data_IF_039426370322
#
_entry.id   IF_039426370322
#
_cell.length_a   1.000
_cell.length_b   1.000
_cell.length_c   1.000
_cell.angle_alpha   90.00
_cell.angle_beta   90.00
_cell.angle_gamma   90.00
#
_symmetry.space_group_name_H-M   'P 1'
#
loop_
_entity.id
_entity.type
_entity.pdbx_description
1 polymer ?
#
# COMPACT_ATOMS: atom_id res chain seq x y z
N UNK A 1 25.39 0.53 -52.97
CA UNK A 1 24.93 0.70 -51.20
C UNK A 1 25.17 1.83 -50.72
N UNK A 2 24.02 2.47 -50.56
CA UNK A 2 24.18 3.82 -49.96
C UNK A 2 24.48 3.45 -48.08
N UNK A 3 25.21 3.40 -48.04
CA UNK A 3 25.32 3.04 -46.19
C UNK A 3 24.93 4.82 -45.28
N UNK A 4 23.94 4.61 -44.98
CA UNK A 4 23.46 5.42 -43.90
C UNK A 4 24.39 6.04 -42.84
N UNK A 5 24.80 6.96 -43.01
CA UNK A 5 25.79 7.50 -41.99
C UNK A 5 25.72 7.60 -40.74
N UNK A 6 26.03 7.53 -40.04
CA UNK A 6 25.34 7.78 -38.29
C UNK A 6 25.34 9.31 -38.47
N UNK A 7 23.80 10.04 -37.71
CA UNK A 7 23.61 11.01 -37.19
C UNK A 7 24.48 11.47 -35.73
N UNK A 8 25.17 12.50 -35.56
CA UNK A 8 25.94 12.69 -34.48
C UNK A 8 25.35 13.41 -33.39
N UNK A 9 24.18 14.30 -34.04
CA UNK A 9 23.00 14.28 -33.46
C UNK A 9 21.73 13.66 -33.38
N UNK A 10 20.46 13.96 -31.61
CA UNK A 10 19.53 13.46 -31.22
C UNK A 10 18.71 13.78 -32.10
N UNK A 11 17.74 12.77 -31.79
CA UNK A 11 16.52 13.09 -32.78
C UNK A 11 15.23 13.97 -31.94
N UNK A 12 15.21 15.32 -32.85
CA UNK A 12 13.95 15.89 -32.64
C UNK A 12 12.67 15.27 -32.93
N UNK A 13 12.05 14.61 -31.20
CA UNK A 13 11.06 14.07 -31.60
C UNK A 13 9.66 14.55 -30.48
N UNK A 14 8.73 15.47 -31.13
CA UNK A 14 8.05 16.10 -30.31
C UNK A 14 6.69 15.16 -29.31
N UNK A 15 6.26 13.98 -30.28
CA UNK A 15 6.05 12.82 -29.94
C UNK A 15 6.44 11.36 -29.70
N UNK A 16 6.82 10.64 -28.71
CA UNK A 16 7.14 9.06 -27.93
C UNK A 16 6.43 8.29 -28.08
N UNK A 17 5.33 7.65 -28.60
CA UNK A 17 4.81 6.45 -27.97
C UNK A 17 5.59 5.39 -28.64
N UNK A 18 5.87 4.40 -27.66
CA UNK A 18 6.91 3.36 -27.58
C UNK A 18 6.09 2.23 -26.28
N UNK A 19 6.67 0.83 -27.04
CA UNK A 19 6.59 -0.46 -26.40
C UNK A 19 7.41 -1.13 -26.24
N UNK A 20 8.16 -1.55 -24.65
CA UNK A 20 9.29 -2.29 -25.16
C UNK A 20 8.91 -3.14 -24.10
N UNK A 21 10.39 -4.43 -24.12
CA UNK A 21 10.16 -5.55 -23.19
C UNK A 21 10.91 -5.24 -22.05
N UNK A 22 11.83 -4.36 -22.35
CA UNK A 22 12.80 -4.16 -20.95
C UNK A 22 13.15 -2.81 -20.60
N UNK A 23 13.72 -2.82 -19.50
CA UNK A 23 14.10 -0.65 -19.20
C UNK A 23 14.92 -0.32 -20.27
N UNK A 24 16.07 -1.16 -20.08
CA UNK A 24 17.50 -0.83 -21.19
C UNK A 24 17.24 -0.44 -22.53
N UNK A 25 16.18 -0.95 -23.20
CA UNK A 25 15.20 -0.80 -24.46
C UNK A 25 15.03 1.00 -24.65
N UNK A 26 14.38 0.98 -23.47
CA UNK A 26 13.54 2.79 -22.90
C UNK A 26 15.17 3.37 -23.22
N UNK A 27 15.86 3.32 -22.49
CA UNK A 27 16.42 4.28 -21.63
C UNK A 27 17.81 4.30 -22.95
N UNK A 28 18.28 3.24 -23.78
CA UNK A 28 19.22 3.60 -24.80
C UNK A 28 17.80 4.39 -26.00
N UNK A 29 16.77 4.24 -26.01
CA UNK A 29 16.25 5.32 -27.09
C UNK A 29 16.44 6.43 -26.87
N UNK A 30 15.49 7.07 -25.18
CA UNK A 30 16.29 7.93 -25.13
C UNK A 30 17.37 8.81 -24.38
N UNK A 31 17.97 8.22 -24.60
CA UNK A 31 19.75 8.85 -25.21
C UNK A 31 19.70 9.44 -26.59
N UNK A 32 18.67 8.62 -27.42
CA UNK A 32 18.81 9.32 -29.08
C UNK A 32 18.41 10.32 -29.23
N UNK A 33 17.24 10.73 -28.26
CA UNK A 33 16.31 11.61 -28.27
C UNK A 33 16.71 12.73 -27.90
N UNK A 34 16.33 14.39 -28.54
CA UNK A 34 16.53 15.73 -27.69
C UNK A 34 15.47 16.10 -26.95
N UNK A 35 15.73 15.44 -25.59
CA UNK A 35 14.34 15.98 -24.75
C UNK A 35 14.18 16.96 -24.43
N UNK A 36 14.54 17.90 -25.14
CA UNK A 36 14.06 19.35 -24.71
C UNK A 36 13.22 19.57 -26.19
N UNK A 37 12.92 18.74 -27.02
CA UNK A 37 12.12 18.87 -28.55
C UNK A 37 10.98 18.17 -27.70
N UNK A 38 10.83 17.11 -26.65
CA UNK A 38 9.80 16.37 -26.33
C UNK A 38 8.37 16.99 -25.72
N UNK A 39 7.36 16.68 -26.26
CA UNK A 39 6.21 17.40 -26.08
C UNK A 39 5.10 16.25 -25.34
N UNK A 40 5.55 14.59 -25.87
CA UNK A 40 4.86 13.91 -25.44
C UNK A 40 5.46 12.71 -25.13
N UNK A 41 5.74 11.75 -23.96
CA UNK A 41 5.90 10.50 -23.56
C UNK A 41 5.07 9.67 -23.38
N UNK A 42 4.60 8.45 -24.24
CA UNK A 42 4.10 7.53 -23.89
C UNK A 42 4.45 6.19 -23.99
N UNK A 43 4.73 5.16 -22.91
CA UNK A 43 5.62 4.39 -22.57
C UNK A 43 4.64 2.91 -22.12
N UNK A 44 4.69 2.07 -22.96
CA UNK A 44 4.02 1.01 -22.50
C UNK A 44 5.27 -0.56 -22.55
N UNK A 45 5.11 -1.06 -21.32
CA UNK A 45 6.06 -2.29 -21.02
C UNK A 45 4.90 -2.89 -21.50
N UNK A 46 5.72 -4.14 -22.30
CA UNK A 46 5.15 -4.89 -23.30
C UNK A 46 5.51 -6.03 -22.17
N UNK A 47 4.81 -7.25 -21.91
CA UNK A 47 4.77 -8.40 -20.88
C UNK A 47 4.65 -9.81 -22.00
N UNK A 48 5.81 -10.35 -21.70
CA UNK A 48 5.90 -11.32 -22.66
C UNK A 48 4.89 -12.72 -22.12
N UNK A 49 4.77 -13.06 -20.95
CA UNK A 49 4.06 -13.72 -19.98
C UNK A 49 3.23 -13.55 -18.95
N UNK A 50 2.18 -13.68 -18.67
CA UNK A 50 1.13 -13.22 -17.35
C UNK A 50 1.84 -13.57 -16.34
N UNK A 51 2.90 -14.56 -15.96
CA UNK A 51 3.54 -14.34 -14.85
C UNK A 51 4.37 -13.18 -14.83
N UNK A 52 5.03 -12.66 -15.68
CA UNK A 52 5.44 -11.65 -15.44
C UNK A 52 4.91 -9.79 -15.11
N UNK A 53 3.67 -9.99 -15.24
CA UNK A 53 2.76 -9.11 -14.64
C UNK A 53 3.42 -8.65 -13.13
N UNK A 54 3.66 -9.50 -12.19
CA UNK A 54 3.86 -9.52 -10.87
C UNK A 54 5.23 -9.19 -10.67
N UNK A 55 6.25 -9.25 -11.98
CA UNK A 55 7.47 -8.51 -11.40
C UNK A 55 8.03 -7.52 -11.93
N UNK A 56 7.70 -6.31 -10.42
CA UNK A 56 7.62 -4.77 -10.06
C UNK A 56 9.33 -4.48 -11.04
N UNK A 57 8.98 -3.81 -12.04
CA UNK A 57 10.17 -3.58 -12.91
C UNK A 57 10.37 -1.82 -12.49
N UNK A 58 11.31 -1.77 -12.06
CA UNK A 58 11.67 -0.46 -11.77
C UNK A 58 12.28 0.48 -12.72
N UNK A 59 11.85 1.98 -13.02
CA UNK A 59 12.18 2.79 -14.11
C UNK A 59 13.01 3.87 -13.51
N UNK A 60 14.17 4.52 -13.79
CA UNK A 60 14.70 5.74 -13.18
C UNK A 60 14.04 6.44 -14.25
N UNK A 61 13.41 7.84 -14.09
CA UNK A 61 13.29 8.59 -15.48
C UNK A 61 13.71 10.02 -14.85
N UNK A 62 14.87 10.20 -14.14
CA UNK A 62 15.36 11.54 -13.86
C UNK A 62 16.25 12.08 -14.74
N UNK A 63 16.42 11.27 -16.19
CA UNK A 63 16.85 12.22 -17.08
C UNK A 63 15.57 12.96 -17.80
N UNK A 64 14.17 12.82 -17.22
CA UNK A 64 13.14 14.04 -17.98
C UNK A 64 13.26 15.29 -16.79
N UNK A 65 14.21 14.99 -15.83
CA UNK A 65 14.35 16.56 -15.48
C UNK A 65 14.75 17.41 -16.52
N UNK A 66 15.54 17.36 -17.08
CA UNK A 66 15.95 18.37 -18.54
C UNK A 66 14.44 18.66 -19.48
N UNK A 67 12.97 17.92 -19.49
CA UNK A 67 13.06 17.44 -20.54
C UNK A 67 11.51 18.75 -20.34
N UNK A 68 11.87 20.24 -20.18
CA UNK A 68 11.49 21.44 -20.04
C UNK A 68 10.10 21.48 -21.00
N UNK A 69 9.73 21.01 -22.30
CA UNK A 69 8.69 20.76 -23.27
C UNK A 69 7.74 20.25 -22.80
N UNK A 70 7.66 19.03 -21.84
CA UNK A 70 7.32 17.65 -21.79
C UNK A 70 5.79 18.12 -20.72
N UNK A 71 4.39 17.79 -21.84
CA UNK A 71 3.55 18.25 -21.33
C UNK A 71 2.78 17.01 -20.86
N UNK A 72 3.03 15.85 -21.41
CA UNK A 72 2.17 14.61 -21.18
C UNK A 72 2.81 13.75 -21.11
N UNK A 73 3.19 12.82 -19.79
CA UNK A 73 4.01 11.69 -19.89
C UNK A 73 3.00 10.84 -19.08
N UNK A 74 2.88 9.51 -19.85
CA UNK A 74 2.38 8.18 -19.65
C UNK A 74 3.31 7.00 -19.63
N UNK A 75 3.11 6.13 -18.19
CA UNK A 75 4.16 4.96 -18.30
C UNK A 75 3.47 3.97 -17.39
N UNK A 76 2.80 3.08 -18.45
CA UNK A 76 2.09 1.50 -18.44
C UNK A 76 3.24 0.72 -17.97
N UNK A 77 2.96 0.00 -17.07
CA UNK A 77 3.42 -1.56 -16.53
C UNK A 77 4.74 -0.82 -15.71
N UNK A 78 5.51 -0.20 -15.32
CA UNK A 78 6.72 -0.08 -14.71
C UNK A 78 6.32 0.99 -13.17
N UNK A 79 7.14 0.44 -12.55
CA UNK A 79 7.12 1.64 -11.26
C UNK A 79 8.56 2.44 -11.21
N UNK A 80 7.99 3.71 -11.28
CA UNK A 80 8.97 4.82 -11.89
C UNK A 80 9.79 4.85 -10.09
N UNK A 81 10.71 4.53 -9.87
CA UNK A 81 12.08 4.96 -8.93
C UNK A 81 12.70 6.18 -8.74
N UNK A 82 12.50 6.47 -10.00
CA UNK A 82 12.92 8.26 -9.36
C UNK A 82 11.70 8.97 -8.72
N UNK A 83 12.65 9.82 -8.02
CA UNK A 83 11.34 10.72 -6.97
C UNK A 83 10.72 11.86 -7.90
N UNK A 84 9.60 12.12 -7.50
CA UNK A 84 8.34 12.51 -8.27
C UNK A 84 8.96 14.12 -8.72
N UNK A 85 9.39 14.88 -8.11
CA UNK A 85 9.99 15.93 -8.31
C UNK A 85 10.93 16.43 -10.02
N UNK A 86 11.33 14.88 -10.10
CA UNK A 86 12.09 14.92 -11.29
C UNK A 86 11.04 14.63 -13.04
N UNK A 87 10.08 14.71 -12.57
CA UNK A 87 8.68 14.96 -13.62
C UNK A 87 7.59 15.78 -13.08
N UNK A 88 7.69 16.37 -11.77
CA UNK A 88 6.92 17.30 -11.41
C UNK A 88 6.44 18.71 -12.05
N UNK A 89 7.40 19.23 -12.99
CA UNK A 89 7.38 20.03 -13.96
C UNK A 89 6.13 19.35 -15.11
N UNK A 90 6.02 18.57 -15.56
CA UNK A 90 5.20 17.58 -16.29
C UNK A 90 3.65 17.83 -16.22
N UNK A 91 2.62 18.69 -16.32
CA UNK A 91 1.61 18.62 -16.21
C UNK A 91 0.30 17.75 -16.76
N UNK A 92 0.59 16.66 -17.21
CA UNK A 92 -0.47 15.46 -17.06
C UNK A 92 0.50 14.33 -17.16
N UNK A 93 0.31 13.61 -16.14
CA UNK A 93 0.81 12.27 -15.83
C UNK A 93 -0.05 11.09 -15.43
N UNK A 94 0.35 10.25 -15.92
CA UNK A 94 -0.18 8.91 -15.75
C UNK A 94 1.08 8.11 -15.47
N UNK A 95 1.61 7.47 -14.25
CA UNK A 95 2.74 7.28 -13.53
C UNK A 95 2.41 6.23 -12.59
N UNK A 96 2.80 5.32 -12.42
CA UNK A 96 2.74 4.36 -11.07
C UNK A 96 4.03 5.10 -10.66
N UNK A 97 4.42 5.58 -9.10
CA UNK A 97 5.71 6.36 -8.54
C UNK A 97 5.91 5.16 -7.65
N UNK A 98 6.70 4.57 -6.93
CA UNK A 98 7.43 3.93 -6.09
C UNK A 98 7.17 4.65 -4.78
N UNK A 99 8.39 5.98 -5.08
CA UNK A 99 7.96 6.96 -3.35
C UNK A 99 7.72 8.40 -3.73
N UNK A 100 6.17 8.85 -3.34
CA UNK A 100 6.46 10.38 -3.69
C UNK A 100 6.41 11.08 -2.02
N UNK A 101 7.07 11.86 -2.22
CA UNK A 101 7.42 12.57 -1.18
C UNK A 101 5.96 14.11 -1.04
N UNK A 102 5.75 14.04 0.07
CA UNK A 102 4.37 15.59 0.24
C UNK A 102 4.90 16.93 -0.73
N UNK A 103 6.15 17.17 -0.12
CA UNK A 103 6.96 18.43 -0.85
C UNK A 103 6.75 18.42 -2.15
N UNK A 104 7.46 16.98 -2.85
CA UNK A 104 7.26 16.76 -4.54
C UNK A 104 5.75 16.90 -4.75
N UNK A 105 4.67 16.46 -4.18
CA UNK A 105 3.28 16.44 -4.77
C UNK A 105 2.83 17.77 -4.11
N UNK A 106 2.80 18.75 -3.51
CA UNK A 106 3.16 20.24 -3.08
C UNK A 106 3.54 20.86 -4.53
N UNK A 107 5.12 20.65 -5.06
CA UNK A 107 5.51 20.95 -6.28
C UNK A 107 4.91 20.82 -7.49
N UNK A 108 4.10 19.89 -7.67
CA UNK A 108 3.60 19.15 -8.56
C UNK A 108 2.44 19.99 -9.12
N UNK A 109 1.13 19.97 -7.40
CA UNK A 109 0.29 20.98 -7.50
C UNK A 109 0.65 22.31 -8.11
N UNK A 110 1.49 23.03 -7.49
CA UNK A 110 1.49 24.74 -8.08
C UNK A 110 1.95 24.47 -9.55
N UNK A 111 2.75 23.37 -10.06
CA UNK A 111 2.95 23.57 -11.74
C UNK A 111 1.71 23.49 -12.07
N UNK A 112 0.42 22.80 -11.82
CA UNK A 112 -0.63 22.86 -12.45
C UNK A 112 -1.28 23.95 -12.32
N UNK A 113 -1.40 24.71 -11.15
CA UNK A 113 -2.24 26.19 -11.17
C UNK A 113 -1.42 26.96 -11.83
N UNK A 114 -0.24 26.91 -12.19
CA UNK A 114 0.41 27.77 -12.97
C UNK A 114 0.26 27.50 -14.48
N UNK A 115 -0.08 26.51 -15.02
CA UNK A 115 0.00 25.99 -16.11
C UNK A 115 -1.72 26.46 -16.71
N UNK A 116 -2.14 26.81 -16.12
CA UNK A 116 -3.99 27.64 -16.49
C UNK A 116 -4.15 27.39 -17.98
N UNK A 117 -5.11 26.23 -17.67
CA UNK A 117 -5.80 26.05 -19.20
C UNK A 117 -7.08 24.87 -18.76
N UNK A 118 -6.54 24.36 -17.45
CA UNK A 118 -8.06 23.14 -17.59
C UNK A 118 -8.33 23.60 -15.78
N UNK A 119 -10.11 22.69 -15.93
CA UNK A 119 -10.95 23.11 -14.27
C UNK A 119 -10.12 22.59 -13.54
N UNK A 120 -10.40 22.94 -12.27
CA UNK A 120 -10.03 22.64 -11.24
C UNK A 120 -10.40 21.25 -10.33
N UNK A 121 -11.16 20.60 -11.20
CA UNK A 121 -11.80 19.01 -11.11
C UNK A 121 -11.06 18.51 -11.55
N UNK A 122 -10.40 18.64 -12.71
CA UNK A 122 -10.14 17.60 -14.09
C UNK A 122 -8.15 17.16 -13.98
N UNK A 123 -7.88 17.46 -12.71
CA UNK A 123 -6.16 17.50 -12.09
C UNK A 123 -5.71 16.65 -11.19
N UNK A 124 -6.79 15.90 -11.08
CA UNK A 124 -6.42 14.78 -9.88
C UNK A 124 -4.94 13.98 -10.35
N UNK A 125 -4.11 13.94 -9.50
CA UNK A 125 -2.99 12.75 -9.94
C UNK A 125 -3.85 11.59 -10.04
N UNK A 126 -3.62 10.52 -11.31
CA UNK A 126 -3.70 9.32 -11.25
C UNK A 126 -2.78 8.61 -10.48
N UNK A 127 -2.70 7.73 -9.68
CA UNK A 127 -1.49 7.08 -8.99
C UNK A 127 -2.30 5.85 -8.95
N UNK A 128 -1.88 4.56 -9.22
CA UNK A 128 -2.50 3.32 -9.34
C UNK A 128 -1.56 3.09 -8.00
N UNK A 129 -0.45 3.07 -7.56
CA UNK A 129 -0.01 2.87 -6.20
C UNK A 129 0.85 4.00 -5.83
N UNK A 130 0.89 3.87 -4.49
CA UNK A 130 1.44 5.08 -3.62
C UNK A 130 2.39 4.50 -2.08
N UNK A 131 2.71 5.30 -2.16
CA UNK A 131 3.58 5.07 -1.15
C UNK A 131 4.52 6.23 -0.46
N UNK A 132 3.71 6.63 0.79
CA UNK A 132 3.79 7.99 1.35
C UNK A 132 4.66 7.71 2.85
N UNK A 133 5.33 8.81 2.82
CA UNK A 133 5.78 9.11 4.12
C UNK A 133 5.38 10.37 4.69
N UNK A 134 5.06 10.59 5.84
CA UNK A 134 4.28 11.50 6.30
C UNK A 134 4.72 11.33 8.21
N UNK A 135 4.40 13.16 8.27
CA UNK A 135 4.77 13.43 9.58
C UNK A 135 2.79 13.53 10.39
N UNK A 136 2.01 13.42 9.67
CA UNK A 136 0.51 13.62 10.76
C UNK A 136 -0.28 13.63 9.45
N UNK A 137 -1.83 13.87 9.90
CA UNK A 137 -3.14 13.53 9.45
C UNK A 137 -2.81 14.73 8.24
N UNK A 138 -2.76 16.07 8.53
CA UNK A 138 -2.68 16.91 7.66
C UNK A 138 -1.84 16.91 6.76
N UNK A 139 -0.59 16.42 6.60
CA UNK A 139 0.06 16.42 5.26
C UNK A 139 -0.59 14.73 4.30
N UNK A 140 -1.10 13.99 4.93
CA UNK A 140 -1.52 13.01 4.28
C UNK A 140 -3.14 13.21 3.77
N UNK A 141 -3.37 14.20 4.12
CA UNK A 141 -5.22 14.62 3.92
C UNK A 141 -4.80 15.34 2.73
N UNK A 142 -3.71 16.51 2.83
CA UNK A 142 -3.52 17.66 1.93
C UNK A 142 -2.89 16.42 0.63
N UNK A 143 -2.48 15.48 0.64
CA UNK A 143 -1.85 14.94 -0.46
C UNK A 143 -3.03 13.95 -0.72
N UNK A 144 -4.27 13.01 0.14
CA UNK A 144 -4.83 12.57 -0.43
C UNK A 144 -6.66 13.07 -1.73
N UNK A 145 -5.91 14.37 -1.07
CA UNK A 145 -6.81 15.47 -1.88
C UNK A 145 -6.95 15.81 -3.35
N UNK A 146 -5.23 15.65 -3.50
CA UNK A 146 -4.55 15.57 -5.34
C UNK A 146 -4.63 14.99 -5.15
N UNK A 147 -4.92 13.28 -5.26
CA UNK A 147 -4.97 11.81 -5.56
C UNK A 147 -6.27 12.07 -6.15
N UNK A 148 -6.60 11.51 -7.85
CA UNK A 148 -7.67 10.51 -7.85
C UNK A 148 -7.67 8.84 -7.26
N UNK A 149 -8.52 9.06 -5.94
CA UNK A 149 -8.69 8.04 -5.18
C UNK A 149 -9.26 6.34 -5.94
N UNK A 150 -10.25 7.44 -7.07
CA UNK A 150 -10.55 6.06 -8.11
C UNK A 150 -9.30 5.40 -8.56
N UNK A 151 -8.64 5.99 -8.48
CA UNK A 151 -7.43 5.49 -9.66
C UNK A 151 -6.17 4.39 -8.56
N UNK A 152 -6.33 4.26 -7.34
CA UNK A 152 -5.39 3.97 -6.51
C UNK A 152 -6.02 2.91 -6.30
N UNK A 153 -5.35 1.63 -6.57
CA UNK A 153 -5.21 0.81 -6.20
C UNK A 153 -4.24 -0.35 -4.80
N UNK A 154 -3.21 0.55 -4.55
CA UNK A 154 -2.37 0.71 -3.07
C UNK A 154 -1.86 1.47 -2.53
N UNK A 155 -2.28 2.03 -1.06
CA UNK A 155 -1.74 2.82 -0.34
C UNK A 155 -0.70 2.47 0.67
N UNK A 156 0.42 2.36 0.96
CA UNK A 156 1.70 2.52 2.19
C UNK A 156 1.65 3.84 2.70
N UNK A 157 1.10 3.90 3.96
CA UNK A 157 1.08 4.83 4.51
C UNK A 157 2.24 4.99 5.53
N UNK A 158 3.80 5.52 5.81
CA UNK A 158 4.70 5.38 6.95
C UNK A 158 4.44 6.53 7.60
N UNK A 159 4.92 6.47 8.96
CA UNK A 159 5.72 7.73 10.09
C UNK A 159 6.62 7.93 9.12
N UNK A 160 7.12 9.55 9.18
CA UNK A 160 8.35 10.75 8.52
C UNK A 160 9.01 10.34 9.93
N UNK A 161 10.04 9.68 10.15
CA UNK A 161 10.85 10.01 11.71
C UNK A 161 11.93 10.56 11.35
N UNK A 162 12.18 12.21 11.56
CA UNK A 162 13.11 12.91 11.14
C UNK A 162 14.29 12.93 12.82
N UNK A 163 14.03 12.27 13.73
CA UNK A 163 15.02 12.29 14.54
C UNK A 163 15.57 10.92 14.99
N UNK A 164 16.89 10.64 15.18
CA UNK A 164 16.72 9.23 15.69
C UNK A 164 16.42 9.20 16.94
N UNK A 165 15.40 7.64 16.91
CA UNK A 165 15.01 7.36 17.68
C UNK A 165 15.16 7.33 19.76
N UNK A 166 14.49 8.53 20.27
CA UNK A 166 14.66 8.49 21.93
C UNK A 166 14.03 7.07 22.64
N UNK A 167 14.00 5.86 22.74
CA UNK A 167 13.48 4.96 23.25
C UNK A 167 12.05 5.42 24.52
N UNK A 168 11.61 5.49 24.74
CA UNK A 168 10.76 6.36 25.73
C UNK A 168 9.12 6.80 25.46
N UNK A 169 9.34 7.96 24.23
CA UNK A 169 7.95 8.57 23.93
C UNK A 169 7.42 8.20 22.26
N UNK A 170 6.93 7.12 22.57
CA UNK A 170 6.48 6.37 21.39
C UNK A 170 4.43 6.86 21.57
N UNK A 171 4.46 8.30 21.30
CA UNK A 171 3.49 8.52 20.99
C UNK A 171 3.06 8.20 19.63
N UNK A 172 2.59 7.50 19.30
CA UNK A 172 1.91 7.19 18.07
C UNK A 172 0.54 7.83 17.71
N UNK A 173 1.17 8.46 16.51
CA UNK A 173 0.03 9.50 16.04
C UNK A 173 -1.04 9.00 15.18
N UNK A 174 -2.22 9.54 15.38
CA UNK A 174 -3.74 9.01 14.78
C UNK A 174 -3.86 9.66 13.47
N UNK A 175 -4.35 8.93 12.88
CA UNK A 175 -5.14 8.59 11.74
C UNK A 175 -6.43 8.70 11.15
N UNK A 176 -7.22 9.79 10.29
CA UNK A 176 -8.44 9.03 10.34
C UNK A 176 -8.93 9.20 8.52
N UNK A 177 -8.66 8.13 8.11
CA UNK A 177 -8.71 7.47 6.81
C UNK A 177 -10.28 7.22 6.10
N UNK A 178 -11.37 8.13 6.53
CA UNK A 178 -12.67 7.88 5.80
C UNK A 178 -12.59 8.62 4.46
N UNK A 179 -11.28 9.45 4.39
CA UNK A 179 -11.69 9.70 2.78
C UNK A 179 -11.72 9.02 1.81
N UNK A 180 -10.86 7.24 2.27
CA UNK A 180 -10.62 6.14 2.13
C UNK A 180 -12.11 5.40 1.23
N UNK A 181 -13.38 5.80 1.67
CA UNK A 181 -14.69 4.91 1.88
C UNK A 181 -14.34 5.22 0.20
N UNK A 182 -14.65 6.34 -0.35
CA UNK A 182 -14.34 6.76 -2.05
C UNK A 182 -13.32 6.13 -3.11
N UNK A 183 -12.94 5.21 -2.48
CA UNK A 183 -11.29 4.71 -3.25
C UNK A 183 -11.86 2.98 -3.79
N UNK A 184 -12.69 3.12 -4.33
CA UNK A 184 -13.56 1.88 -4.65
C UNK A 184 -12.76 0.73 -5.31
N UNK A 185 -11.51 1.31 -5.74
CA UNK A 185 -10.56 0.22 -6.80
C UNK A 185 -9.10 -0.06 -5.52
N UNK A 186 -8.93 0.38 -4.45
CA UNK A 186 -8.47 -0.15 -3.41
C UNK A 186 -8.28 -1.31 -2.99
N UNK A 187 -6.84 -2.20 -3.37
CA UNK A 187 -6.59 -3.18 -2.97
C UNK A 187 -6.40 -3.72 -1.85
N UNK A 188 -5.10 -3.21 -1.52
CA UNK A 188 -4.51 -3.06 -0.79
C UNK A 188 -3.75 -1.52 0.11
N UNK A 189 -4.39 -1.98 1.63
CA UNK A 189 -3.87 -0.71 2.45
C UNK A 189 -2.46 -1.21 3.25
N UNK A 190 -1.83 -0.39 3.42
CA UNK A 190 -0.93 -1.06 4.63
C UNK A 190 -0.55 0.19 5.89
N UNK A 191 -0.32 0.58 6.61
CA UNK A 191 -0.71 1.44 7.48
C UNK A 191 0.68 0.92 8.51
N UNK A 192 1.74 1.63 8.35
CA UNK A 192 2.57 1.24 9.69
C UNK A 192 2.78 2.62 10.30
N UNK A 193 3.35 2.43 11.80
CA UNK A 193 3.84 3.29 12.87
C UNK A 193 2.56 4.53 13.54
N UNK A 194 1.27 4.36 12.79
CA UNK A 194 -0.51 4.89 12.61
C UNK A 194 -0.82 4.25 13.42
N UNK A 195 -1.84 4.78 14.30
CA UNK A 195 -3.23 4.66 14.96
C UNK A 195 -4.70 4.66 13.93
N UNK A 196 -5.03 4.12 13.52
CA UNK A 196 -6.16 4.52 12.33
C UNK A 196 -7.45 4.82 13.77
N UNK A 197 -7.89 6.12 13.64
CA UNK A 197 -9.05 6.34 14.31
C UNK A 197 -10.21 6.22 13.73
N UNK A 198 -10.60 6.28 12.19
CA UNK A 198 -11.84 6.46 11.48
C UNK A 198 -12.58 4.77 12.01
N UNK A 199 -13.81 4.87 11.47
CA UNK A 199 -14.38 3.35 11.82
C UNK A 199 -13.79 2.36 10.47
N UNK A 200 -13.57 0.89 10.97
CA UNK A 200 -13.06 -0.25 9.53
C UNK A 200 -14.28 -0.06 8.72
N UNK A 201 -15.49 0.33 8.88
CA UNK A 201 -16.56 0.15 8.20
C UNK A 201 -15.35 1.42 6.77
N UNK A 202 -15.28 2.12 6.89
CA UNK A 202 -14.85 3.27 5.75
C UNK A 202 -13.33 2.46 4.76
N UNK A 203 -12.96 1.15 5.68
CA UNK A 203 -11.68 0.88 4.88
C UNK A 203 -12.19 -0.87 4.38
N UNK A 204 -13.24 -1.07 5.15
CA UNK A 204 -13.77 -2.45 4.81
C UNK A 204 -14.00 -2.88 3.48
N UNK A 205 -13.98 -2.15 2.50
CA UNK A 205 -13.77 -2.46 0.93
C UNK A 205 -12.53 -2.90 0.82
N UNK A 206 -11.64 -2.45 1.28
CA UNK A 206 -10.14 -2.61 0.94
C UNK A 206 -9.94 -4.72 1.50
N UNK A 207 -9.77 -5.55 0.24
CA UNK A 207 -9.47 -7.10 0.26
C UNK A 207 -8.12 -7.28 1.57
N UNK A 208 -7.21 -6.66 1.31
CA UNK A 208 -5.60 -6.67 1.89
C UNK A 208 -5.83 -5.36 2.68
N UNK A 209 -5.69 -6.02 4.11
CA UNK A 209 -5.69 -4.90 5.21
C UNK A 209 -4.64 -4.74 6.05
N UNK A 210 -3.29 -4.09 6.28
CA UNK A 210 -2.34 -4.12 7.74
C UNK A 210 -1.90 -2.47 8.00
N UNK A 211 -3.36 -2.76 9.25
CA UNK A 211 -3.50 -1.56 9.72
C UNK A 211 -3.52 -1.78 11.39
N UNK A 212 -3.54 -0.44 12.29
CA UNK A 212 -3.48 -0.52 13.93
C UNK A 212 -4.55 0.55 13.78
N UNK A 213 -5.76 -0.32 14.19
CA UNK A 213 -7.21 0.75 14.65
C UNK A 213 -7.32 0.67 15.97
N UNK A 214 -7.80 2.04 16.22
CA UNK A 214 -7.76 2.97 17.77
C UNK A 214 -9.11 2.25 18.37
N UNK A 215 -10.35 1.65 17.75
CA UNK A 215 -11.68 1.33 18.09
C UNK A 215 -12.06 0.05 16.97
N UNK A 216 -12.45 -1.00 17.05
CA UNK A 216 -13.18 -2.13 16.44
C UNK A 216 -14.21 -2.15 16.98
N UNK A 217 -15.28 -2.17 16.21
CA UNK A 217 -16.56 -3.04 17.13
C UNK A 217 -16.69 -4.58 15.84
N UNK A 218 -17.55 -4.70 16.70
CA UNK A 218 -17.54 -7.18 16.53
C UNK A 218 -18.45 -6.86 15.23
N UNK A 219 -19.30 -5.88 15.10
CA UNK A 219 -20.07 -6.01 13.77
C UNK A 219 -19.48 -5.84 12.38
N UNK A 220 -18.55 -4.95 12.64
CA UNK A 220 -17.83 -4.43 11.65
C UNK A 220 -16.75 -5.75 10.93
N UNK A 221 -16.55 -6.12 12.30
CA UNK A 221 -15.34 -7.39 12.09
C UNK A 221 -15.67 -8.59 10.84
N UNK A 222 -17.71 -8.59 11.56
CA UNK A 222 -18.21 -9.57 10.55
C UNK A 222 -18.73 -9.08 9.21
N UNK A 223 -19.17 -7.41 9.19
CA UNK A 223 -19.14 -7.72 7.66
C UNK A 223 -18.28 -7.15 6.89
N UNK A 224 -17.04 -6.87 7.38
CA UNK A 224 -15.73 -6.90 6.87
C UNK A 224 -15.31 -8.33 6.42
N UNK A 225 -15.68 -9.74 6.84
CA UNK A 225 -15.63 -10.64 6.90
C UNK A 225 -16.48 -11.20 5.44
N UNK A 226 -17.44 -10.65 5.67
CA UNK A 226 -18.63 -10.99 4.93
C UNK A 226 -18.41 -10.44 2.98
N UNK A 227 -17.72 -9.19 2.98
CA UNK A 227 -17.07 -8.28 1.91
C UNK A 227 -15.87 -9.21 1.55
N UNK A 228 -15.34 -9.78 2.42
CA UNK A 228 -14.17 -10.40 2.31
C UNK A 228 -14.41 -11.76 0.65
N UNK A 229 -15.36 -12.57 1.35
CA UNK A 229 -16.05 -13.69 0.97
C UNK A 229 -16.60 -13.32 -0.41
N UNK A 230 -17.23 -12.45 -0.32
CA UNK A 230 -17.96 -11.97 -1.54
C UNK A 230 -16.97 -11.46 -3.14
N UNK A 231 -15.26 -10.91 -2.11
CA UNK A 231 -15.11 -10.65 -3.31
C UNK A 231 -14.09 -11.87 -4.48
N UNK A 232 -14.47 -13.29 -4.15
CA UNK A 232 -13.58 -14.16 -5.07
C UNK A 232 -12.11 -14.20 -4.85
N UNK A 233 -11.66 -13.01 -4.49
CA UNK A 233 -10.10 -12.75 -4.25
C UNK A 233 -9.13 -14.13 -3.46
N UNK A 234 -8.89 -14.95 -4.67
CA UNK A 234 -7.74 -15.87 -4.22
C UNK A 234 -6.46 -15.69 -2.79
N UNK A 235 -6.30 -15.69 -1.93
CA UNK A 235 -5.14 -15.37 -1.52
C UNK A 235 -4.22 -15.58 -1.93
N UNK A 236 -3.62 -14.66 -2.29
CA UNK A 236 -2.14 -14.90 -2.89
C UNK A 236 -0.68 -15.36 -1.84
N UNK A 237 0.17 -16.16 -2.06
CA UNK A 237 1.11 -16.88 -1.18
C UNK A 237 1.62 -15.64 0.03
N UNK A 238 1.69 -14.77 0.14
CA UNK A 238 2.54 -13.45 0.65
C UNK A 238 1.45 -12.70 1.48
N UNK A 239 -0.24 -12.46 0.99
CA UNK A 239 -0.77 -11.60 1.79
C UNK A 239 -1.33 -12.07 3.34
N UNK A 240 0.15 -11.81 4.17
CA UNK A 240 -0.45 -11.93 6.14
C UNK A 240 -1.42 -10.53 6.06
N UNK A 241 -2.85 -10.65 6.29
CA UNK A 241 -3.29 -9.56 6.84
C UNK A 241 -3.07 -9.28 8.59
N UNK A 242 -3.17 -7.58 9.02
CA UNK A 242 -3.01 -7.82 10.10
C UNK A 242 -3.61 -6.73 10.39
N UNK A 243 -4.60 -6.78 11.38
CA UNK A 243 -5.47 -5.71 11.73
C UNK A 243 -5.30 -5.88 13.62
N UNK A 244 -4.23 -4.66 14.30
CA UNK A 244 -4.28 -4.70 15.49
C UNK A 244 -5.15 -3.64 16.22
N UNK A 245 -5.61 -3.80 16.98
CA UNK A 245 -6.61 -2.86 17.73
C UNK A 245 -5.62 -2.12 18.99
N UNK A 246 -5.66 -1.02 19.58
CA UNK A 246 -4.99 -0.67 20.25
C UNK A 246 -5.42 -0.33 21.57
N UNK A 247 -6.61 0.18 21.68
CA UNK A 247 -7.24 0.32 22.96
C UNK A 247 -7.79 -0.94 23.89
N UNK A 248 -6.92 -1.04 25.37
CA UNK A 248 -7.13 -2.02 26.36
C UNK A 248 -8.10 -2.03 27.24
N UNK A 249 -8.89 -1.00 26.81
CA UNK A 249 -9.95 -0.67 28.30
C UNK A 249 -11.46 -0.54 28.00
N UNK A 250 -12.09 -0.81 26.75
CA UNK A 250 -13.32 -1.61 26.17
C UNK A 250 -13.84 -2.22 25.70
N UNK A 251 -12.92 -3.80 26.26
CA UNK A 251 -13.33 -5.23 25.99
C UNK A 251 -13.64 -5.58 27.30
N UNK A 252 -14.86 -4.68 28.26
CA UNK A 252 -15.52 -4.80 29.58
C UNK A 252 -17.04 -5.35 29.65
N UNK A 253 -16.92 -5.86 28.87
CA UNK A 253 -18.28 -7.15 29.06
C UNK A 253 -17.84 -8.47 28.74
N UNK A 254 -16.72 -9.02 28.15
CA UNK A 254 -16.52 -10.21 28.12
C UNK A 254 -15.18 -10.67 27.84
N UNK A 255 -13.92 -10.00 27.64
CA UNK A 255 -12.60 -10.49 27.37
C UNK A 255 -11.54 -9.17 28.01
N UNK A 256 -10.40 -9.83 28.84
CA UNK A 256 -9.48 -8.88 29.05
C UNK A 256 -7.95 -9.25 27.70
N UNK A 257 -7.81 -8.09 27.26
CA UNK A 257 -6.26 -8.23 26.28
C UNK A 257 -6.55 -9.08 24.65
N UNK A 258 -7.57 -8.50 24.04
CA UNK A 258 -7.07 -9.65 23.11
C UNK A 258 -6.16 -9.12 22.11
N UNK A 259 -5.41 -10.06 21.33
CA UNK A 259 -4.73 -9.67 19.97
C UNK A 259 -5.62 -10.14 18.90
N UNK A 260 -5.94 -9.70 17.94
CA UNK A 260 -6.55 -10.48 16.81
C UNK A 260 -5.56 -10.54 15.90
N UNK A 261 -5.23 -11.84 15.25
CA UNK A 261 -4.11 -11.83 14.01
C UNK A 261 -4.66 -13.18 13.52
N UNK A 262 -4.81 -12.67 12.16
CA UNK A 262 -5.52 -13.82 11.06
C UNK A 262 -4.16 -14.67 10.51
N UNK A 263 -4.43 -15.68 10.67
CA UNK A 263 -3.27 -16.75 9.46
C UNK A 263 -4.34 -17.44 8.76
N UNK A 264 -3.94 -17.14 6.97
CA UNK A 264 -4.78 -18.27 6.56
C UNK A 264 -3.60 -19.44 6.15
N UNK A 265 -3.98 -21.24 6.61
CA UNK A 265 -2.90 -21.82 5.55
C UNK A 265 -3.70 -22.71 5.19
N UNK A 266 -3.23 -23.39 4.27
CA UNK A 266 -3.59 -24.20 2.55
C UNK A 266 -4.68 -25.21 3.13
N UNK A 267 -5.18 -25.85 4.33
CA UNK A 267 -5.92 -26.43 4.42
C UNK A 267 -7.31 -25.83 4.92
N UNK A 268 -8.23 -26.79 4.62
CA UNK A 268 -9.90 -26.39 4.27
C UNK A 268 -10.66 -25.88 5.33
N UNK A 269 -9.73 -25.58 6.80
CA UNK A 269 -10.63 -24.65 7.39
C UNK A 269 -9.74 -23.32 8.21
N UNK A 270 -10.88 -22.36 7.89
CA UNK A 270 -10.57 -21.20 8.33
C UNK A 270 -10.12 -20.97 9.99
N UNK A 271 -9.19 -20.89 10.66
CA UNK A 271 -9.26 -21.43 12.28
C UNK A 271 -8.53 -19.65 12.45
N UNK A 272 -10.20 -19.09 13.00
CA UNK A 272 -10.16 -17.57 13.74
C UNK A 272 -9.69 -17.88 15.14
N UNK A 273 -7.47 -17.71 15.10
CA UNK A 273 -7.18 -17.46 16.00
C UNK A 273 -7.13 -16.02 16.79
N UNK A 274 -8.34 -15.78 18.29
CA UNK A 274 -7.42 -15.25 19.28
C UNK A 274 -6.32 -15.09 20.09
N UNK A 275 -5.27 -14.70 19.85
CA UNK A 275 -4.27 -14.91 20.51
C UNK A 275 -4.44 -13.90 21.67
N UNK A 276 -4.90 -14.51 22.54
CA UNK A 276 -4.79 -13.88 23.67
C UNK A 276 -3.50 -14.26 24.36
N UNK A 277 -3.06 -13.10 24.43
CA UNK A 277 -1.35 -12.99 25.19
C UNK A 277 -1.67 -12.67 26.48
N UNK A 278 -1.29 -14.03 27.49
CA UNK A 278 -1.28 -13.40 28.74
C UNK A 278 0.32 -12.71 28.92
N UNK A 279 0.17 -11.73 29.87
CA UNK A 279 1.85 -11.34 30.45
C UNK A 279 1.60 -11.61 31.63
N UNK A 280 1.64 -13.43 32.57
CA UNK A 280 2.51 -13.40 33.38
C UNK A 280 3.88 -14.30 33.54
N UNK A 281 4.58 -14.25 34.24
CA UNK A 281 5.65 -14.86 34.18
C UNK A 281 5.55 -16.48 34.15
N UNK A 282 5.94 -17.11 33.57
CA UNK A 282 6.15 -19.18 33.29
C UNK A 282 5.37 -19.64 32.63
N UNK A 283 5.68 -19.72 31.31
CA UNK A 283 5.64 -21.46 30.72
C UNK A 283 5.12 -21.23 29.39
N UNK A 284 5.36 -21.67 28.47
CA UNK A 284 5.04 -21.58 27.20
C UNK A 284 4.61 -23.06 26.58
N UNK A 285 3.14 -22.42 25.68
CA UNK A 285 2.85 -23.90 24.54
C UNK A 285 1.03 -23.67 24.04
N UNK A 286 1.26 -23.77 22.91
CA UNK A 286 -0.14 -23.27 22.16
C UNK A 286 -0.98 -24.66 21.85
N UNK A 287 -2.36 -24.99 21.83
CA UNK A 287 -3.27 -25.48 21.58
C UNK A 287 -4.33 -24.70 20.52
N UNK A 288 -4.53 -25.43 19.23
CA UNK A 288 -5.78 -24.72 18.85
C UNK A 288 -6.86 -25.91 18.62
N UNK A 289 -8.17 -25.27 19.01
CA UNK A 289 -9.26 -26.23 18.97
C UNK A 289 -10.00 -25.06 17.91
N UNK A 290 -11.27 -26.59 16.99
CA UNK A 290 -12.03 -25.87 16.09
C UNK A 290 -13.67 -25.50 16.43
N UNK A 291 -14.29 -25.26 15.89
CA UNK A 291 -15.46 -25.16 15.48
C UNK A 291 -16.78 -24.37 16.15
N UNK A 292 -17.08 -23.04 15.69
CA UNK A 292 -18.41 -23.00 15.77
C UNK A 292 -19.76 -23.83 16.00
N UNK A 293 -21.07 -24.01 16.26
CA UNK A 293 -21.96 -23.95 16.43
C UNK A 293 -23.34 -23.05 16.63
N UNK A 294 -24.34 -22.79 15.74
CA UNK A 294 -25.63 -21.58 15.87
C UNK A 294 -26.19 -21.96 17.11
N UNK A 295 -26.12 -20.59 18.21
CA UNK A 295 -27.30 -20.78 19.30
C UNK A 295 -27.01 -21.30 20.69
N UNK A 296 -26.05 -20.83 21.44
CA UNK A 296 -25.63 -20.86 22.73
C UNK A 296 -24.13 -20.74 23.02
N UNK A 297 -23.68 -20.54 23.56
CA UNK A 297 -21.97 -20.29 23.57
C UNK A 297 -22.05 -21.00 24.96
N UNK A 298 -21.87 -22.32 25.33
CA UNK A 298 -21.19 -22.97 26.76
C UNK A 298 -19.56 -22.91 26.37
N UNK A 299 -19.45 -22.11 27.11
CA UNK A 299 -17.42 -22.22 27.32
C UNK A 299 -17.39 -23.07 28.39
N UNK A 300 -16.73 -24.73 27.98
CA UNK A 300 -16.33 -25.54 28.76
C UNK A 300 -15.13 -25.66 28.86
N UNK A 301 -14.36 -25.31 30.17
CA UNK A 301 -13.34 -25.08 30.42
C UNK A 301 -12.29 -26.46 30.71
N UNK A 302 -11.66 -26.75 29.70
CA UNK A 302 -10.81 -28.15 29.98
C UNK A 302 -9.84 -27.99 30.55
N UNK A 303 -9.07 -28.33 31.52
CA UNK A 303 -7.69 -28.39 31.84
C UNK A 303 -7.45 -29.51 31.05
N UNK A 304 -6.50 -29.76 30.57
CA UNK A 304 -5.70 -31.03 29.89
C UNK A 304 -4.24 -30.99 30.47
N UNK A 305 -3.85 -31.37 31.53
CA UNK A 305 -2.40 -31.62 31.66
C UNK A 305 -1.84 -32.94 30.90
N UNK A 306 -0.98 -32.60 30.92
CA UNK A 306 0.15 -33.95 30.08
C UNK A 306 1.08 -34.30 31.66
N UNK A 307 0.28 -35.64 31.84
CA UNK A 307 1.04 -36.86 32.45
C UNK A 307 2.60 -36.98 31.91
N UNK A 308 3.68 -37.48 31.99
CA UNK A 308 3.78 -38.41 32.22
C UNK A 308 5.14 -38.38 32.91
N UNK A 309 4.97 -39.33 33.64
CA UNK A 309 6.19 -40.40 34.62
C UNK A 309 7.22 -40.28 35.16
N UNK A 310 7.69 -40.27 35.77
CA UNK A 310 9.19 -41.05 36.67
C UNK A 310 10.11 -40.33 35.94
N UNK A 311 11.13 -40.37 37.28
CA UNK A 311 12.35 -41.15 38.02
C UNK A 311 13.09 -40.15 38.82
N UNK A 312 13.30 -41.10 40.48
CA UNK A 312 14.35 -40.59 41.38
C UNK A 312 13.20 -40.63 42.85
N UNK A 313 13.56 -42.00 43.34
CA UNK A 313 13.31 -42.29 44.79
C UNK A 313 14.36 -41.32 45.84
N UNK A 314 13.26 -41.58 46.95
CA UNK A 314 13.84 -41.80 48.21
C UNK A 314 15.05 -40.97 48.84
N UNK A 315 14.78 -40.14 49.40
CA UNK A 315 14.96 -39.91 50.93
C UNK A 315 14.13 -38.46 51.56
#
# INVERSE_FOLDING_TARGET
MKVLESRDCPLQVEELKVSVFRRDQLMRLLRHIDLKSLKCLDVNRLVESPNDLNVEIMLDLSLLECAENLKELRVMNFIISSPLRSIAHVPKLCVNILTAYCDDVLKFQETLLTTNSLSKSDRLLQVEELKVYVQGQDQLMQLLHHIDLKSLKRLEVRQLVEVPYRPGNNVKLMLDLSLLECAENLKELCVSDFIIISSLHSIAHVPCLSVHMHTIHCDEVLKFHEVRQSSRISPTRHSEQRIFCANRSFITSIFPTSFVSYTHSNHQDLKILFMIRYLEKFGCGTTVLPCFTKTTIEVAFLIVMPSNDFYGTFL
#
